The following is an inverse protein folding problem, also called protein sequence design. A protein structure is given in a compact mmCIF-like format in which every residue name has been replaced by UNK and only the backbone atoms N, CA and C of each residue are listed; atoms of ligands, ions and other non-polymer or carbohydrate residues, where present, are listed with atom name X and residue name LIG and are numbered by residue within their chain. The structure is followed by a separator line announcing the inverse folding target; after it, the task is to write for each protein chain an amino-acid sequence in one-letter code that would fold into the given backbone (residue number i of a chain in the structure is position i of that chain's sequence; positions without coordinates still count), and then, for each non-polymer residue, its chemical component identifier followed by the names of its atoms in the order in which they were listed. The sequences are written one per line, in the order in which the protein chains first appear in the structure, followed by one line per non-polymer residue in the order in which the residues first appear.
data_IF_214578575856
#
_entry.id   IF_214578575856
#
_cell.length_a   1.000
_cell.length_b   1.000
_cell.length_c   1.000
_cell.angle_alpha   90.00
_cell.angle_beta   90.00
_cell.angle_gamma   90.00
#
_symmetry.space_group_name_H-M   'P 1'
#
loop_
_entity.id
_entity.type
_entity.pdbx_description
1 polymer ?
#
# COMPACT_ATOMS: atom_id res chain seq x y z
N UNK A 1 15.60 5.60 -8.25
CA UNK A 1 14.58 5.69 -7.53
C UNK A 1 15.43 7.26 -6.49
N UNK A 2 14.08 7.68 -6.52
CA UNK A 2 14.59 9.36 -5.35
C UNK A 2 14.93 9.16 -3.98
N UNK A 3 14.63 7.75 -3.25
CA UNK A 3 14.79 7.48 -2.02
C UNK A 3 15.92 6.98 -1.98
N UNK A 4 16.60 6.27 -2.81
CA UNK A 4 17.70 5.10 -2.97
C UNK A 4 18.53 5.92 -4.50
N UNK A 5 18.96 6.58 -4.71
CA UNK A 5 19.92 6.66 -5.88
C UNK A 5 20.67 5.79 -6.55
N UNK A 6 20.90 5.35 -5.74
CA UNK A 6 22.13 3.80 -6.14
C UNK A 6 21.47 3.05 -7.00
N UNK A 7 20.30 2.48 -6.75
CA UNK A 7 19.19 2.24 -7.65
C UNK A 7 19.59 2.39 -9.01
N UNK A 8 19.63 2.99 -9.44
CA UNK A 8 19.47 3.66 -10.75
C UNK A 8 20.51 3.03 -11.59
N UNK A 9 21.88 2.77 -10.77
CA UNK A 9 22.82 2.72 -11.22
C UNK A 9 22.48 0.37 -11.07
N UNK A 10 21.48 -0.21 -10.40
CA UNK A 10 21.50 -1.34 -10.29
C UNK A 10 20.94 -1.86 -12.16
N UNK A 11 21.12 -3.07 -12.27
CA UNK A 11 21.47 -3.79 -13.83
C UNK A 11 19.55 -3.81 -13.96
N UNK A 12 18.37 -3.42 -14.41
CA UNK A 12 17.36 -4.05 -14.39
C UNK A 12 17.47 -5.21 -15.30
N UNK A 13 16.35 -6.44 -14.26
CA UNK A 13 16.43 -7.95 -14.53
C UNK A 13 15.61 -8.26 -15.40
N UNK A 14 14.59 -7.24 -15.51
CA UNK A 14 12.87 -7.39 -16.07
C UNK A 14 11.80 -7.06 -14.88
N UNK A 15 10.96 -7.65 -15.33
CA UNK A 15 9.50 -7.43 -14.22
C UNK A 15 9.17 -8.24 -13.22
N UNK A 16 7.91 -8.36 -13.01
CA UNK A 16 7.35 -8.85 -11.89
C UNK A 16 6.90 -10.43 -12.47
N UNK A 17 6.90 -10.52 -13.73
CA UNK A 17 6.69 -11.47 -14.96
C UNK A 17 7.33 -11.98 -15.57
N UNK A 18 8.38 -12.11 -15.48
CA UNK A 18 9.66 -11.88 -16.83
C UNK A 18 10.68 -11.80 -16.21
N UNK A 19 12.22 -12.06 -16.28
CA UNK A 19 13.27 -12.25 -15.72
C UNK A 19 14.41 -12.90 -17.13
N UNK A 20 15.17 -11.47 -17.27
CA UNK A 20 16.58 -11.95 -18.26
C UNK A 20 17.53 -12.76 -17.46
N UNK A 21 17.47 -14.55 -17.83
CA UNK A 21 18.30 -15.01 -17.48
C UNK A 21 19.61 -14.73 -17.71
N UNK A 22 20.08 -14.12 -19.49
CA UNK A 22 21.28 -14.11 -19.31
C UNK A 22 22.09 -12.96 -17.91
N UNK A 23 21.52 -12.00 -17.94
CA UNK A 23 21.41 -11.12 -16.78
C UNK A 23 21.38 -11.14 -15.30
N UNK A 24 20.60 -12.16 -15.15
CA UNK A 24 20.78 -12.93 -13.51
C UNK A 24 21.59 -13.91 -13.85
N UNK A 25 22.39 -14.39 -14.35
CA UNK A 25 23.21 -15.17 -14.10
C UNK A 25 24.74 -14.40 -14.21
N UNK A 26 24.89 -13.45 -14.83
CA UNK A 26 25.79 -12.56 -14.93
C UNK A 26 26.41 -11.59 -13.16
N UNK A 27 25.05 -11.39 -12.97
CA UNK A 27 24.91 -11.03 -11.12
C UNK A 27 25.45 -12.12 -10.43
N UNK A 28 25.99 -13.05 -10.36
CA UNK A 28 25.89 -13.93 -9.60
C UNK A 28 24.88 -14.26 -8.16
N UNK A 29 23.52 -14.18 -8.53
CA UNK A 29 22.84 -13.72 -6.94
C UNK A 29 22.97 -14.77 -6.01
N UNK A 30 22.56 -14.87 -5.13
CA UNK A 30 22.80 -15.85 -3.76
C UNK A 30 20.97 -16.33 -3.69
N UNK A 31 20.39 -15.89 -3.80
CA UNK A 31 19.02 -15.41 -3.76
C UNK A 31 18.08 -14.69 -4.69
N UNK A 32 17.04 -15.22 -5.10
CA UNK A 32 15.99 -14.39 -5.84
C UNK A 32 14.91 -13.97 -5.09
N UNK A 33 14.62 -12.71 -4.63
CA UNK A 33 13.12 -12.95 -4.09
C UNK A 33 11.90 -12.65 -5.49
N UNK A 34 11.12 -13.37 -5.17
CA UNK A 34 9.61 -13.05 -6.19
C UNK A 34 8.46 -12.91 -5.14
N UNK A 35 7.36 -12.39 -6.18
CA UNK A 35 6.40 -11.72 -5.21
C UNK A 35 5.38 -13.38 -5.46
N UNK A 36 4.44 -13.93 -4.52
CA UNK A 36 3.56 -14.99 -4.17
C UNK A 36 3.02 -15.36 -5.01
N UNK A 37 2.69 -14.37 -6.38
CA UNK A 37 1.84 -14.40 -7.74
C UNK A 37 2.93 -14.47 -8.82
N UNK A 38 3.89 -14.59 -8.59
CA UNK A 38 5.48 -14.69 -9.51
C UNK A 38 4.55 -15.78 -10.84
N UNK A 39 4.90 -15.94 -11.94
CA UNK A 39 4.49 -17.09 -12.67
C UNK A 39 5.53 -18.36 -12.06
N UNK A 40 4.79 -19.83 -11.84
CA UNK A 40 5.87 -20.79 -11.69
C UNK A 40 6.78 -20.86 -12.31
N UNK A 41 6.69 -21.10 -13.62
CA UNK A 41 8.04 -21.05 -15.15
C UNK A 41 8.71 -20.21 -15.11
N UNK A 42 8.60 -18.82 -14.66
CA UNK A 42 9.53 -17.65 -14.19
C UNK A 42 10.46 -18.66 -12.80
N UNK A 43 9.79 -18.96 -11.82
CA UNK A 43 10.38 -19.54 -10.49
C UNK A 43 11.43 -20.74 -10.93
N UNK A 44 10.45 -21.59 -11.88
CA UNK A 44 11.49 -22.79 -12.94
C UNK A 44 12.46 -22.85 -13.12
N UNK A 45 12.54 -21.51 -13.73
CA UNK A 45 13.63 -21.25 -14.99
C UNK A 45 15.03 -20.73 -13.74
N UNK A 46 14.43 -19.66 -13.11
CA UNK A 46 15.53 -19.60 -11.80
C UNK A 46 16.03 -20.73 -11.28
N UNK A 47 15.26 -21.55 -10.37
CA UNK A 47 15.92 -22.70 -9.90
C UNK A 47 16.60 -23.48 -10.44
N UNK A 48 16.11 -24.00 -12.07
CA UNK A 48 17.25 -24.48 -13.32
C UNK A 48 18.27 -24.37 -13.28
N UNK A 49 18.67 -22.46 -13.20
CA UNK A 49 20.21 -22.29 -13.34
C UNK A 49 21.23 -22.01 -11.73
N UNK A 50 20.50 -22.95 -10.55
CA UNK A 50 20.85 -23.25 -9.21
C UNK A 50 20.85 -21.76 -8.71
N UNK A 51 19.81 -21.05 -8.69
CA UNK A 51 19.79 -20.32 -7.76
C UNK A 51 18.58 -20.56 -6.96
N UNK A 52 18.54 -19.83 -5.94
CA UNK A 52 17.76 -20.34 -4.88
C UNK A 52 16.76 -19.21 -5.26
N UNK A 53 15.29 -19.86 -5.13
CA UNK A 53 14.07 -18.67 -5.13
C UNK A 53 12.98 -18.61 -4.05
N UNK A 54 12.83 -17.50 -3.40
CA UNK A 54 12.03 -17.36 -2.51
C UNK A 54 10.75 -16.63 -2.65
N UNK A 55 9.72 -17.30 -2.57
CA UNK A 55 8.22 -16.33 -3.27
C UNK A 55 7.98 -15.45 -1.70
N UNK A 56 7.83 -13.92 -1.71
CA UNK A 56 7.50 -13.14 -0.45
C UNK A 56 6.07 -12.96 -1.04
N UNK A 57 5.61 -13.48 0.51
CA UNK A 57 4.08 -12.42 0.63
C UNK A 57 4.00 -11.57 1.51
N UNK A 58 3.13 -10.58 1.58
CA UNK A 58 3.13 -9.70 2.41
C UNK A 58 1.45 -9.66 2.71
N UNK A 59 1.16 -10.82 2.88
CA UNK A 59 -0.53 -11.33 3.35
C UNK A 59 -0.31 -13.04 3.64
N UNK A 60 -0.94 -13.06 5.17
CA UNK A 60 -0.87 -14.43 5.48
C UNK A 60 -2.05 -14.72 4.82
N UNK A 61 -1.89 -16.36 3.52
CA UNK A 61 -2.99 -16.68 3.14
C UNK A 61 -3.04 -18.29 3.40
N UNK A 62 -4.69 -18.36 3.29
CA UNK A 62 -5.15 -20.00 3.65
C UNK A 62 -4.55 -20.79 2.34
N UNK A 63 -3.92 -21.81 3.02
CA UNK A 63 -4.06 -23.13 2.48
C UNK A 63 -4.27 -23.05 0.49
N UNK A 64 -4.09 -22.75 0.11
CA UNK A 64 -4.41 -23.16 -1.73
C UNK A 64 -4.69 -21.62 -2.28
N UNK A 65 -4.79 -20.48 -1.44
CA UNK A 65 -4.68 -18.97 -1.92
C UNK A 65 -3.51 -18.00 -1.78
N UNK A 66 -2.27 -18.65 -1.69
CA UNK A 66 -1.03 -18.06 -1.67
C UNK A 66 -0.45 -17.34 -3.17
N UNK A 67 -0.95 -18.16 -4.24
CA UNK A 67 -0.48 -17.82 -5.49
C UNK A 67 -1.70 -16.65 -6.19
N UNK A 68 -2.68 -16.64 -5.61
CA UNK A 68 -4.03 -15.92 -5.93
C UNK A 68 -3.24 -14.23 -5.74
N UNK A 69 -3.82 -13.31 -6.88
CA UNK A 69 -3.60 -12.00 -6.91
C UNK A 69 -5.01 -11.39 -6.00
N UNK A 70 -5.81 -12.00 -5.79
CA UNK A 70 -7.34 -12.09 -5.21
C UNK A 70 -7.82 -12.87 -4.22
N UNK A 71 -7.02 -13.38 -2.96
CA UNK A 71 -7.48 -14.64 -2.38
C UNK A 71 -9.20 -14.10 -2.02
N UNK A 72 -9.50 -15.16 -1.16
CA UNK A 72 -10.63 -15.42 -0.12
C UNK A 72 -9.98 -14.59 1.31
N UNK A 73 -10.28 -13.95 1.98
CA UNK A 73 -9.48 -13.82 3.25
C UNK A 73 -10.71 -14.18 4.78
N UNK A 74 -10.63 -14.87 5.32
CA UNK A 74 -11.61 -14.61 6.71
C UNK A 74 -11.67 -13.37 7.55
N UNK A 75 -10.48 -13.20 7.66
CA UNK A 75 -9.74 -12.04 8.40
C UNK A 75 -8.40 -11.23 7.71
N UNK A 76 -9.12 -10.12 6.87
CA UNK A 76 -8.21 -9.08 5.88
C UNK A 76 -7.23 -8.75 7.30
N UNK A 77 -7.44 -7.75 7.97
CA UNK A 77 -6.88 -7.28 9.59
C UNK A 77 -5.71 -8.28 9.72
N UNK A 78 -6.08 -9.60 9.99
CA UNK A 78 -5.11 -10.32 10.48
C UNK A 78 -4.13 -11.02 9.55
N UNK A 79 -4.70 -11.41 8.51
CA UNK A 79 -4.06 -12.00 7.01
C UNK A 79 -2.92 -10.72 6.54
N UNK A 80 -3.33 -9.75 6.52
CA UNK A 80 -2.49 -8.41 6.08
C UNK A 80 -1.26 -8.20 7.27
N UNK A 81 -1.89 -8.14 8.61
CA UNK A 81 -0.55 -7.65 9.52
C UNK A 81 0.16 -8.88 10.13
N UNK A 82 -0.11 -10.18 9.93
CA UNK A 82 0.63 -11.62 10.04
C UNK A 82 1.98 -11.58 8.59
N UNK A 83 1.32 -11.43 7.71
CA UNK A 83 1.91 -11.67 6.36
C UNK A 83 3.07 -10.54 6.52
N UNK A 84 2.59 -9.32 6.69
CA UNK A 84 3.74 -8.20 6.73
C UNK A 84 5.01 -8.73 7.35
N UNK A 85 4.22 -9.14 9.24
CA UNK A 85 5.63 -9.23 10.27
C UNK A 85 6.29 -10.62 9.46
N UNK A 86 5.87 -12.09 8.65
CA UNK A 86 6.26 -13.18 8.61
C UNK A 86 7.02 -12.29 7.08
N UNK A 87 6.90 -11.83 6.00
CA UNK A 87 7.79 -11.51 4.95
C UNK A 87 9.25 -10.50 5.57
N UNK A 88 8.99 -9.79 6.36
CA UNK A 88 10.04 -8.54 7.00
C UNK A 88 10.89 -9.90 7.71
N UNK A 89 10.47 -10.26 8.22
CA UNK A 89 11.39 -11.34 9.67
C UNK A 89 11.91 -12.40 8.40
N UNK A 90 11.46 -13.32 7.58
CA UNK A 90 12.40 -14.17 6.41
C UNK A 90 12.99 -13.43 5.69
N UNK A 91 13.20 -11.82 5.27
CA UNK A 91 13.85 -11.37 4.60
C UNK A 91 14.78 -11.55 5.37
N UNK A 92 14.91 -10.40 6.88
CA UNK A 92 15.72 -10.50 7.88
C UNK A 92 16.85 -11.92 7.77
N UNK A 93 15.84 -12.93 8.07
CA UNK A 93 16.76 -14.09 8.18
C UNK A 93 17.62 -14.79 7.28
N UNK A 94 17.21 -14.61 5.93
CA UNK A 94 18.03 -15.11 4.77
C UNK A 94 18.92 -14.15 4.27
N UNK A 95 18.92 -12.55 4.40
CA UNK A 95 20.31 -11.65 4.49
C UNK A 95 20.92 -11.42 6.29
N UNK A 96 20.40 -12.26 6.86
CA UNK A 96 21.09 -11.70 8.06
C UNK A 96 21.22 -10.59 8.88
N UNK A 97 20.16 -10.36 8.68
CA UNK A 97 19.44 -8.93 8.98
C UNK A 97 18.14 -8.58 9.86
N UNK A 98 18.26 -9.88 11.07
CA UNK A 98 17.15 -9.91 11.65
C UNK A 98 16.75 -8.59 13.12
N UNK A 99 18.13 -7.96 13.31
CA UNK A 99 17.79 -6.57 14.21
C UNK A 99 17.17 -5.56 13.15
N UNK A 100 17.42 -5.66 11.73
CA UNK A 100 16.86 -4.38 11.06
C UNK A 100 15.10 -4.81 11.14
N UNK A 101 14.94 -5.88 10.61
CA UNK A 101 13.92 -6.48 10.70
C UNK A 101 12.96 -6.42 11.54
N UNK A 102 13.51 -6.48 12.54
CA UNK A 102 12.76 -6.34 14.11
C UNK A 102 11.99 -4.75 14.23
N UNK A 103 13.74 -3.85 14.00
CA UNK A 103 13.34 -2.70 14.39
C UNK A 103 12.47 -1.56 13.01
N UNK A 104 12.27 -2.42 12.17
CA UNK A 104 11.47 -2.16 10.94
C UNK A 104 10.16 -2.49 11.38
N UNK A 105 9.60 -3.66 11.87
CA UNK A 105 8.31 -4.08 12.39
C UNK A 105 8.04 -2.80 13.85
N UNK A 106 9.05 -2.84 14.47
CA UNK A 106 8.41 -1.79 15.66
C UNK A 106 8.23 -0.63 15.00
N UNK A 107 8.76 -0.19 14.46
CA UNK A 107 8.80 1.20 13.90
C UNK A 107 7.33 1.60 12.55
N UNK A 108 6.78 0.30 12.45
CA UNK A 108 5.81 0.36 11.81
C UNK A 108 4.80 0.06 12.77
N UNK A 109 5.00 -0.29 13.68
CA UNK A 109 3.79 -0.49 14.87
C UNK A 109 3.44 1.09 15.79
N UNK A 110 4.29 1.55 16.05
CA UNK A 110 4.56 3.01 16.41
C UNK A 110 4.03 3.89 15.83
N UNK A 111 3.87 3.91 14.24
CA UNK A 111 3.31 4.72 13.64
C UNK A 111 1.90 4.45 13.52
N UNK A 112 1.50 2.76 13.50
CA UNK A 112 -0.03 2.83 13.78
C UNK A 112 -0.54 3.15 14.98
N UNK A 113 -0.19 2.69 15.72
CA UNK A 113 -0.50 2.61 17.24
C UNK A 113 -0.58 4.59 17.62
N UNK A 114 -0.11 5.17 16.79
CA UNK A 114 -0.10 6.48 16.96
C UNK A 114 -1.23 6.88 16.31
N UNK A 115 -1.53 6.68 15.11
CA UNK A 115 -2.90 7.00 14.98
C UNK A 115 -3.93 6.45 15.75
N UNK A 116 -4.09 5.29 15.79
CA UNK A 116 -5.03 4.22 16.54
C UNK A 116 -5.42 4.95 17.88
N UNK A 117 -4.48 5.57 19.25
CA UNK A 117 -4.54 6.10 20.16
C UNK A 117 -5.69 7.69 19.70
N UNK A 118 -5.07 8.63 19.17
CA UNK A 118 -5.31 9.40 18.78
C UNK A 118 -6.94 9.65 17.84
N UNK A 119 -7.90 8.36 17.40
CA UNK A 119 -8.83 8.36 16.87
C UNK A 119 -10.00 7.03 17.55
N UNK A 120 -9.07 6.71 18.61
CA UNK A 120 -10.26 5.54 19.50
C UNK A 120 -11.57 6.46 20.19
N UNK A 121 -11.61 7.50 20.34
CA UNK A 121 -13.24 8.35 20.54
C UNK A 121 -13.66 8.68 19.51
N UNK A 122 -13.55 8.10 17.89
CA UNK A 122 -14.42 8.91 17.20
C UNK A 122 -14.93 7.31 16.82
N UNK A 123 -16.38 7.77 17.14
CA UNK A 123 -17.42 6.49 16.42
C UNK A 123 -17.13 6.45 14.90
N UNK A 124 -17.55 4.91 14.85
CA UNK A 124 -17.57 4.77 13.28
C UNK A 124 -18.77 5.66 12.17
N UNK A 125 -20.05 6.26 12.77
CA UNK A 125 -20.65 7.08 12.41
C UNK A 125 -20.33 8.29 11.78
N UNK A 126 -19.31 8.56 12.34
CA UNK A 126 -18.25 10.22 12.33
C UNK A 126 -17.29 10.00 11.85
N UNK A 127 -16.79 8.70 11.47
CA UNK A 127 -15.54 8.12 10.34
C UNK A 127 -16.07 9.41 9.05
N UNK A 128 -15.18 9.77 8.65
CA UNK A 128 -14.91 10.61 7.68
C UNK A 128 -14.97 9.62 5.86
N UNK A 129 -15.82 10.30 5.07
CA UNK A 129 -16.04 9.30 4.09
C UNK A 129 -15.00 9.27 3.04
N UNK A 130 -14.20 8.03 2.40
CA UNK A 130 -13.17 8.15 1.94
C UNK A 130 -13.22 7.95 0.49
N UNK A 131 -12.65 8.38 -0.36
CA UNK A 131 -12.50 7.65 -1.45
C UNK A 131 -11.01 7.08 -2.39
N UNK A 132 -10.70 6.31 -2.74
CA UNK A 132 -9.05 6.33 -3.38
C UNK A 132 -9.39 6.18 -4.76
N UNK A 133 -9.53 7.59 -5.74
CA UNK A 133 -9.32 7.69 -6.72
C UNK A 133 -7.94 7.08 -7.75
N UNK A 134 -8.26 6.41 -8.98
CA UNK A 134 -6.81 5.97 -9.81
C UNK A 134 -7.59 6.48 -11.11
N UNK A 135 -6.43 6.01 -12.01
CA UNK A 135 -6.95 6.28 -13.38
C UNK A 135 -8.06 5.53 -14.00
N UNK A 136 -9.17 5.84 -14.88
CA UNK A 136 -10.13 5.47 -15.39
C UNK A 136 -11.03 4.68 -14.38
N UNK A 137 -11.26 5.88 -13.48
CA UNK A 137 -11.76 5.37 -12.33
C UNK A 137 -11.96 3.93 -11.79
N UNK A 138 -10.83 3.73 -11.61
CA UNK A 138 -10.16 2.29 -10.74
C UNK A 138 -10.06 2.54 -9.48
N UNK A 139 -10.56 1.54 -8.79
CA UNK A 139 -10.61 2.25 -7.26
C UNK A 139 -10.41 0.63 -6.23
N UNK A 140 -9.95 0.77 -5.23
CA UNK A 140 -10.25 -0.63 -4.00
C UNK A 140 -11.50 -0.46 -3.15
N UNK A 141 -11.37 -1.37 -3.10
CA UNK A 141 -13.17 -1.93 -2.01
C UNK A 141 -12.30 -2.82 -1.01
N UNK A 142 -12.90 -3.89 -0.64
CA UNK A 142 -12.93 -4.66 0.47
C UNK A 142 -11.75 -5.64 -0.02
N UNK A 143 -11.13 -6.92 0.37
CA UNK A 143 -9.77 -7.84 0.18
C UNK A 143 -8.90 -7.14 -0.08
N UNK A 144 -8.30 -5.72 -0.10
CA UNK A 144 -7.28 -5.22 -0.37
C UNK A 144 -6.43 -4.09 0.75
N UNK A 145 -5.34 -3.95 1.17
CA UNK A 145 -4.63 -3.32 1.96
C UNK A 145 -5.15 -1.72 1.79
N UNK A 146 -5.24 -1.38 0.66
CA UNK A 146 -5.29 -0.01 0.52
C UNK A 146 -6.90 0.38 1.57
N UNK A 147 -7.96 -0.28 1.67
CA UNK A 147 -9.05 -0.55 1.75
C UNK A 147 -9.15 -0.50 3.09
N UNK A 148 -8.15 -1.22 4.16
CA UNK A 148 -8.05 -1.63 5.39
C UNK A 148 -6.75 -0.12 6.13
N UNK A 149 -6.24 0.26 4.88
CA UNK A 149 -5.06 1.18 5.39
C UNK A 149 -6.36 2.78 5.52
N UNK A 150 -7.13 3.11 4.53
CA UNK A 150 -8.52 4.19 4.50
C UNK A 150 -8.75 3.85 6.46
N UNK A 151 -9.20 2.71 6.62
CA UNK A 151 -9.78 2.37 7.68
C UNK A 151 -9.06 2.39 9.13
N UNK A 152 -7.81 2.00 9.08
CA UNK A 152 -6.90 2.51 10.32
C UNK A 152 -6.55 3.83 10.23
N UNK A 153 -6.44 4.52 9.26
CA UNK A 153 -6.03 6.11 8.79
C UNK A 153 -7.69 6.78 9.57
N UNK A 154 -8.77 6.20 10.18
CA UNK A 154 -10.13 6.73 10.29
C UNK A 154 -11.40 6.49 9.51
N UNK A 155 -11.00 6.75 8.03
CA UNK A 155 -11.81 6.86 6.91
C UNK A 155 -12.81 5.30 6.82
N UNK A 156 -13.45 5.66 6.85
CA UNK A 156 -14.94 5.00 5.69
C UNK A 156 -14.53 4.64 4.53
N UNK A 157 -14.12 3.94 3.54
CA UNK A 157 -14.09 3.87 2.53
C UNK A 157 -15.56 3.47 1.90
N UNK A 158 -15.56 4.53 0.78
CA UNK A 158 -16.99 4.32 0.13
C UNK A 158 -17.56 3.00 -0.23
N UNK A 159 -16.33 3.11 -1.56
CA UNK A 159 -16.29 1.43 -2.21
C UNK A 159 -16.31 0.20 -1.59
N UNK A 160 -16.25 -0.03 -0.30
CA UNK A 160 -16.10 -1.11 0.44
C UNK A 160 -17.18 -2.23 0.68
N UNK A 161 -18.37 -1.36 0.42
CA UNK A 161 -19.46 -2.39 0.91
C UNK A 161 -19.81 -2.57 -0.88
N UNK A 162 -19.65 -2.49 -1.83
CA UNK A 162 -20.00 -2.66 -3.24
C UNK A 162 -18.92 -3.01 -4.19
N UNK A 163 -17.79 -3.21 -3.80
CA UNK A 163 -16.67 -3.05 -4.65
C UNK A 163 -15.32 -4.74 -3.63
N UNK A 164 -15.32 -5.34 -4.26
CA UNK A 164 -14.25 -6.42 -3.66
C UNK A 164 -13.17 -6.17 -4.98
N UNK A 165 -12.22 -6.46 -3.98
CA UNK A 165 -10.71 -6.02 -4.53
C UNK A 165 -10.14 -4.57 -5.59
N UNK A 166 -9.94 -4.43 -6.99
CA UNK A 166 -9.36 -3.28 -7.16
C UNK A 166 -10.61 -3.76 -8.48
N UNK A 167 -11.32 -2.49 -8.63
CA UNK A 167 -11.84 -2.47 -10.09
C UNK A 167 -12.59 -1.18 -10.59
N UNK A 168 -13.15 -1.12 -11.84
CA UNK A 168 -13.78 -0.15 -12.27
C UNK A 168 -14.98 0.42 -11.88
N UNK A 169 -15.54 1.78 -11.58
CA UNK A 169 -16.73 1.52 -11.08
C UNK A 169 -17.61 2.93 -11.95
N UNK A 170 -18.39 3.27 -12.45
CA UNK A 170 -19.05 4.34 -13.22
C UNK A 170 -18.81 5.29 -12.34
N UNK A 171 -19.32 6.80 -12.65
CA UNK A 171 -19.13 8.20 -12.59
C UNK A 171 -20.23 8.36 -11.68
N UNK A 172 -21.37 7.95 -11.56
CA UNK A 172 -22.53 7.98 -11.26
C UNK A 172 -22.80 6.94 -10.35
N UNK A 173 -21.80 6.24 -9.66
CA UNK A 173 -21.48 5.34 -8.08
C UNK A 173 -20.86 6.08 -7.75
N UNK A 174 -19.52 6.93 -8.23
CA UNK A 174 -18.85 8.10 -7.45
C UNK A 174 -20.18 9.17 -6.78
N UNK A 175 -20.31 9.74 -7.94
CA UNK A 175 -21.42 10.74 -7.58
C UNK A 175 -22.41 10.27 -6.48
N UNK A 176 -23.20 9.25 -6.08
CA UNK A 176 -24.28 8.48 -5.31
C UNK A 176 -23.05 8.27 -4.55
N UNK A 177 -21.80 8.22 -4.19
CA UNK A 177 -21.32 8.24 -2.52
C UNK A 177 -20.99 9.08 -1.89
N UNK A 178 -20.57 10.19 -3.18
CA UNK A 178 -20.62 11.56 -2.14
C UNK A 178 -19.31 11.28 -1.34
N UNK A 179 -18.02 11.15 -1.49
CA UNK A 179 -16.87 11.18 -0.68
C UNK A 179 -16.61 12.56 0.00
N UNK A 180 -16.13 12.59 1.36
CA UNK A 180 -15.71 13.95 1.55
C UNK A 180 -14.19 13.89 1.52
N UNK A 181 -13.96 13.16 1.42
CA UNK A 181 -11.75 13.67 1.04
C UNK A 181 -11.73 12.53 -0.42
N UNK A 182 -10.80 12.77 -0.72
CA UNK A 182 -10.75 11.89 -1.92
C UNK A 182 -8.71 11.84 -2.27
N UNK A 183 -8.20 10.40 -1.73
CA UNK A 183 -6.95 9.99 -2.26
C UNK A 183 -6.92 9.98 -3.31
N UNK A 184 -5.55 9.97 -3.89
CA UNK A 184 -5.02 9.97 -5.56
C UNK A 184 -3.74 9.44 -4.87
N UNK A 185 -3.75 7.98 -5.80
CA UNK A 185 -2.09 7.51 -5.05
C UNK A 185 -0.76 8.23 -5.85
N UNK A 186 0.10 8.16 -5.39
CA UNK A 186 1.40 9.00 -5.73
C UNK A 186 1.74 9.28 -7.17
N UNK A 187 1.33 7.98 -7.79
CA UNK A 187 2.31 7.70 -9.18
C UNK A 187 0.90 8.40 -10.18
N UNK A 188 -0.05 9.02 -9.76
CA UNK A 188 -0.99 9.41 -10.77
C UNK A 188 -1.22 11.03 -10.32
N UNK A 189 -0.52 12.14 -10.66
CA UNK A 189 -0.78 13.36 -10.38
C UNK A 189 -1.55 13.72 -11.60
N UNK A 190 -1.75 13.27 -12.42
CA UNK A 190 -2.95 13.98 -13.82
C UNK A 190 -4.07 13.39 -13.30
N UNK A 191 -4.52 12.60 -12.54
CA UNK A 191 -5.87 12.06 -11.63
C UNK A 191 -6.51 13.77 -10.81
N UNK A 192 -5.18 14.28 -10.05
CA UNK A 192 -5.62 15.06 -9.37
C UNK A 192 -6.04 16.20 -9.47
N UNK A 193 -5.62 16.89 -11.27
CA UNK A 193 -6.34 17.48 -12.16
C UNK A 193 -7.31 17.08 -12.72
N UNK A 194 -7.38 15.88 -13.65
CA UNK A 194 -8.77 15.65 -13.79
C UNK A 194 -9.98 15.62 -12.66
N UNK A 195 -9.71 15.26 -11.72
CA UNK A 195 -10.93 15.67 -10.76
C UNK A 195 -11.27 17.15 -10.18
N UNK A 196 -10.73 17.88 -9.84
CA UNK A 196 -9.97 19.46 -9.85
C UNK A 196 -11.03 20.19 -10.78
N UNK A 197 -10.70 19.80 -12.03
CA UNK A 197 -11.11 20.29 -12.84
C UNK A 197 -12.64 19.67 -13.90
N UNK A 198 -12.66 18.32 -13.73
CA UNK A 198 -13.11 17.74 -14.49
C UNK A 198 -14.87 18.64 -13.92
N UNK A 199 -16.04 18.62 -14.79
CA UNK A 199 -17.38 19.02 -14.64
C UNK A 199 -18.10 18.24 -13.39
N UNK A 200 -17.74 16.93 -14.33
CA UNK A 200 -18.34 15.84 -13.04
C UNK A 200 -18.22 15.67 -11.84
N UNK A 201 -16.97 16.17 -11.60
CA UNK A 201 -16.43 15.95 -9.55
C UNK A 201 -16.72 16.86 -9.58
N UNK A 202 -17.54 18.16 -9.94
CA UNK A 202 -17.59 19.29 -9.30
C UNK A 202 -18.80 19.21 -8.18
N UNK A 203 -19.90 17.98 -8.37
CA UNK A 203 -21.05 17.73 -7.04
C UNK A 203 -20.58 17.39 -6.13
N UNK A 204 -19.36 16.75 -6.36
CA UNK A 204 -18.62 16.22 -5.43
C UNK A 204 -18.32 16.99 -3.56
N UNK A 205 -19.02 16.28 -2.76
CA UNK A 205 -18.33 17.58 -1.39
C UNK A 205 -16.77 17.64 -1.01
N UNK A 206 -15.90 16.64 -1.39
CA UNK A 206 -14.40 16.54 -1.23
C UNK A 206 -13.61 17.49 -2.64
N UNK A 207 -14.42 18.36 -3.70
CA UNK A 207 -14.18 19.02 -4.43
C UNK A 207 -14.47 20.37 -4.18
N UNK A 208 -15.68 20.57 -3.41
CA UNK A 208 -16.16 21.48 -3.15
C UNK A 208 -15.54 22.49 -1.82
N UNK A 209 -15.17 21.00 -0.98
CA UNK A 209 -14.14 21.36 0.17
C UNK A 209 -12.54 21.31 -0.13
N UNK A 210 -12.19 21.77 -1.26
CA UNK A 210 -10.73 21.15 -1.71
C UNK A 210 -10.02 19.71 -1.24
N UNK A 211 -10.33 19.33 -1.06
CA UNK A 211 -10.29 17.68 -0.06
C UNK A 211 -10.08 16.45 -1.36
N UNK A 212 -9.00 16.80 -1.93
CA UNK A 212 -8.32 16.23 -3.09
C UNK A 212 -7.45 16.28 -2.67
N UNK A 213 -6.65 15.00 -2.37
CA UNK A 213 -5.21 14.71 -2.15
C UNK A 213 -3.88 13.79 -2.80
N UNK A 214 -2.77 14.11 -4.06
CA UNK A 214 -1.86 13.35 -3.97
C UNK A 214 -1.18 12.78 -3.00
N UNK A 215 -1.46 11.40 -2.55
CA UNK A 215 -0.27 10.80 -1.89
C UNK A 215 0.88 10.85 -1.68
N UNK A 216 1.82 11.24 -1.34
CA UNK A 216 3.17 11.32 -1.18
C UNK A 216 4.46 9.45 -1.36
N UNK A 217 5.06 9.81 -2.06
CA UNK A 217 5.90 8.54 -2.18
C UNK A 217 5.73 7.40 -0.88
N UNK A 218 5.74 7.95 0.02
CA UNK A 218 5.86 7.42 1.59
C UNK A 218 4.36 6.59 2.32
N UNK A 219 3.48 7.35 1.26
CA UNK A 219 1.97 7.08 2.05
C UNK A 219 2.14 5.71 0.90
N UNK A 220 2.04 4.88 -0.31
CA UNK A 220 1.80 4.10 -0.51
C UNK A 220 0.26 3.74 -0.38
N UNK A 221 -0.14 3.55 -1.54
CA UNK A 221 -1.71 2.53 -1.36
C UNK A 221 -2.06 1.66 -2.84
N UNK A 222 -0.36 0.61 -2.39
CA UNK A 222 -0.80 -0.09 -4.03
C UNK A 222 -1.50 -1.63 -3.73
N UNK A 223 -2.39 -1.62 -2.69
CA UNK A 223 -3.20 -2.74 -2.70
C UNK A 223 -2.42 -3.85 -1.73
N UNK A 224 -1.28 -3.70 -1.26
CA UNK A 224 -0.70 -4.39 -0.15
C UNK A 224 -0.03 -3.83 0.59
N UNK A 225 0.08 -4.53 1.59
CA UNK A 225 0.89 -3.56 2.75
C UNK A 225 2.35 -3.39 2.66
N UNK A 226 2.60 -2.34 2.86
CA UNK A 226 4.26 -2.32 2.82
C UNK A 226 4.40 -1.54 4.39
N UNK A 227 6.13 -1.64 5.11
CA UNK A 227 6.29 -0.86 6.36
C UNK A 227 5.78 0.54 6.14
N UNK A 228 6.30 1.40 5.53
CA UNK A 228 6.55 3.08 5.69
C UNK A 228 4.76 3.27 5.14
N UNK A 229 4.06 2.26 4.23
CA UNK A 229 2.85 2.58 4.47
C UNK A 229 1.78 2.51 5.50
N UNK A 230 2.38 1.72 6.39
CA UNK A 230 1.42 1.27 7.44
C UNK A 230 2.17 2.86 8.65
N UNK A 231 3.41 2.86 8.44
CA UNK A 231 3.98 3.66 9.77
C UNK A 231 3.74 5.33 9.34
N UNK A 232 3.56 5.08 8.25
CA UNK A 232 3.69 6.82 7.62
C UNK A 232 2.16 7.05 7.18
N UNK A 233 1.91 6.25 6.23
CA UNK A 233 0.95 6.65 5.28
C UNK A 233 -0.02 6.49 6.04
N UNK A 234 -0.51 5.79 6.95
CA UNK A 234 -1.60 5.60 8.00
C UNK A 234 -1.88 6.83 8.54
N UNK A 235 -0.42 7.48 9.25
CA UNK A 235 -0.39 8.67 9.57
C UNK A 235 -0.56 10.11 8.86
N UNK A 236 -0.56 9.64 7.62
CA UNK A 236 -0.53 11.07 6.89
C UNK A 236 -2.24 11.18 6.49
N UNK A 237 -2.72 10.12 5.62
CA UNK A 237 -4.11 9.84 5.56
C UNK A 237 -4.77 10.43 6.84
N UNK A 238 -4.41 10.08 8.12
CA UNK A 238 -5.09 10.56 9.21
C UNK A 238 -5.37 12.12 9.16
N UNK A 239 -4.31 12.23 9.00
CA UNK A 239 -3.63 14.07 9.46
C UNK A 239 -4.50 14.65 8.39
N UNK A 240 -4.61 14.21 7.26
CA UNK A 240 -5.60 14.84 6.17
C UNK A 240 -6.89 14.56 6.27
N UNK A 241 -7.43 13.76 7.14
CA UNK A 241 -9.01 13.56 7.61
C UNK A 241 -9.37 14.17 8.45
N UNK A 242 -8.66 14.17 9.70
CA UNK A 242 -8.58 14.93 11.12
C UNK A 242 -7.54 15.92 11.48
N UNK A 243 -7.40 16.79 10.51
CA UNK A 243 -6.47 17.74 10.60
C UNK A 243 -5.84 18.04 12.38
N UNK A 244 -7.20 18.65 12.95
CA UNK A 244 -6.89 19.37 14.67
C UNK A 244 -6.31 18.38 15.18
N UNK A 245 -6.68 16.91 14.92
CA UNK A 245 -5.93 15.41 15.90
C UNK A 245 -4.57 15.29 15.62
N UNK A 246 -4.05 15.99 14.29
CA UNK A 246 -2.54 15.26 14.34
C UNK A 246 -1.83 16.93 14.19
N UNK A 247 -2.03 18.36 14.43
CA UNK A 247 -1.62 19.55 14.24
C UNK A 247 -0.42 19.34 14.36
N UNK A 248 0.08 18.73 15.91
CA UNK A 248 1.80 18.45 16.39
C UNK A 248 2.66 17.80 15.35
N UNK A 249 2.12 16.77 14.67
CA UNK A 249 2.89 16.61 13.42
C UNK A 249 3.13 16.58 12.20
N UNK A 250 4.62 17.27 12.32
CA UNK A 250 5.53 16.76 11.34
C UNK A 250 5.56 15.64 10.24
N UNK A 251 5.06 15.64 9.18
CA UNK A 251 5.24 14.96 8.24
C UNK A 251 6.28 14.63 7.58
N UNK A 252 7.13 15.80 7.26
CA UNK A 252 8.47 15.87 6.88
C UNK A 252 9.41 15.40 7.67
N UNK A 253 9.42 15.68 9.26
CA UNK A 253 10.27 15.07 10.03
C UNK A 253 10.05 13.95 10.11
N UNK A 254 9.09 13.02 10.23
CA UNK A 254 8.14 11.86 10.75
C UNK A 254 9.01 11.02 9.85
N UNK A 255 8.55 11.39 7.73
CA UNK A 255 8.88 10.44 6.99
C UNK A 255 10.91 10.42 7.24
N UNK A 256 11.49 11.96 6.98
CA UNK A 256 12.90 11.69 7.01
C UNK A 256 13.66 10.82 8.01
N UNK A 257 13.00 10.85 9.55
CA UNK A 257 13.64 9.75 10.71
C UNK A 257 12.91 8.49 10.37
N UNK A 258 12.12 8.02 9.91
CA UNK A 258 11.81 6.53 9.18
C UNK A 258 13.08 6.18 7.78
N UNK A 259 13.46 6.86 7.38
CA UNK A 259 14.21 6.62 6.45
C UNK A 259 16.10 6.85 6.63
N UNK A 260 16.27 7.18 7.65
CA UNK A 260 17.41 7.89 8.32
C UNK A 260 18.34 6.37 9.07
N UNK A 261 16.78 5.51 9.56
CA UNK A 261 16.89 4.08 10.32
C UNK A 261 17.65 3.19 9.75
#
# INVERSE_FOLDING_TARGET
ARLAPELNQKAALGDLTHVDPEKLVALKPQVVFVTNYAPQAMSDKISALGIPVVAISLRHDAPGEEAKMNPTMADEEQAYDLGLREGIALIGEIVNKQPEARALIDATDKGRRMVSDRLKDIPAEKRVRAYMANPELTTYGSGKYTGLMMAHAGAVNVAAATIQGFKTVAMEQVIAWNPQVIFVQDRYPSVVNEIKTGAQWQTLDAVKNQRVYLMPDYAKAWGYPMPEALGNGELWMAKKLYPEKFKDIDMRKVANDWYQR
#
